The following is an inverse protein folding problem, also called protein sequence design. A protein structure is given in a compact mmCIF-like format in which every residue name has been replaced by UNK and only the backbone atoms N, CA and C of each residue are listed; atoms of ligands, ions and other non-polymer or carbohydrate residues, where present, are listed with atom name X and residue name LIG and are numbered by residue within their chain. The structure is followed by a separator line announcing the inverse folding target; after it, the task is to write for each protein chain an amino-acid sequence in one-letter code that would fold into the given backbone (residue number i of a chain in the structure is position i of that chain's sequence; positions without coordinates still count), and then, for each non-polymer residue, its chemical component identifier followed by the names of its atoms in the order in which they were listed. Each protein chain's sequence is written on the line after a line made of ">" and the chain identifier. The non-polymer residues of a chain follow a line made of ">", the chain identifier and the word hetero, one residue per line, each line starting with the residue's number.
data_IF_711395951339
#
_entry.id   IF_711395951339
#
_cell.length_a   1.000
_cell.length_b   1.000
_cell.length_c   1.000
_cell.angle_alpha   90.00
_cell.angle_beta   90.00
_cell.angle_gamma   90.00
#
_symmetry.space_group_name_H-M   'P 1'
#
loop_
_entity.id
_entity.type
_entity.pdbx_description
1 polymer ?
#
# COMPACT_ATOMS: atom_id res chain seq x y z
N UNK A 1 21.85 -34.85 -0.65
CA UNK A 1 22.13 -33.18 -0.65
C UNK A 1 22.27 -33.19 -2.26
N UNK A 2 20.93 -32.37 -2.52
CA UNK A 2 20.84 -32.18 -3.70
C UNK A 2 21.87 -30.99 -4.17
N UNK A 3 22.36 -31.48 -5.46
CA UNK A 3 23.17 -29.96 -6.29
C UNK A 3 22.06 -29.36 -6.86
N UNK A 4 21.90 -27.90 -6.43
CA UNK A 4 21.51 -26.97 -7.51
C UNK A 4 22.20 -26.92 -8.54
N UNK A 5 22.12 -27.32 -9.19
CA UNK A 5 23.12 -26.92 -10.97
C UNK A 5 22.68 -25.57 -11.31
N UNK A 6 23.67 -24.68 -10.88
CA UNK A 6 23.49 -23.15 -11.61
C UNK A 6 22.82 -22.91 -12.98
N UNK A 7 23.00 -24.33 -14.10
CA UNK A 7 22.60 -24.47 -14.76
C UNK A 7 20.98 -24.87 -15.50
N UNK A 8 19.98 -25.17 -14.22
CA UNK A 8 19.04 -25.75 -14.23
C UNK A 8 18.34 -24.43 -14.86
N UNK A 9 17.25 -24.94 -15.92
CA UNK A 9 16.48 -23.84 -16.43
C UNK A 9 15.18 -22.81 -15.67
N UNK A 10 15.14 -24.35 -14.51
CA UNK A 10 14.36 -23.69 -13.28
C UNK A 10 15.02 -22.44 -12.54
N UNK A 11 16.29 -22.60 -12.29
CA UNK A 11 16.87 -21.57 -11.25
C UNK A 11 17.27 -20.63 -12.18
N UNK A 12 17.44 -20.28 -13.69
CA UNK A 12 17.87 -19.32 -14.18
C UNK A 12 16.28 -18.64 -14.47
N UNK A 13 15.17 -19.25 -14.64
CA UNK A 13 13.56 -18.79 -14.49
C UNK A 13 13.17 -17.90 -13.27
N UNK A 14 13.53 -18.53 -11.88
CA UNK A 14 13.27 -18.20 -10.77
C UNK A 14 14.10 -17.06 -10.53
N UNK A 15 15.70 -16.94 -10.79
CA UNK A 15 16.33 -15.79 -10.79
C UNK A 15 15.93 -14.48 -11.89
N UNK A 16 15.60 -15.16 -12.43
CA UNK A 16 15.16 -13.72 -13.43
C UNK A 16 13.79 -12.83 -13.21
N UNK A 17 13.11 -13.87 -12.57
CA UNK A 17 11.48 -13.37 -12.23
C UNK A 17 11.74 -12.74 -10.84
N UNK A 18 12.60 -13.03 -9.63
CA UNK A 18 13.02 -12.11 -8.96
C UNK A 18 14.19 -10.92 -9.00
N UNK A 19 14.99 -11.02 -9.67
CA UNK A 19 15.67 -9.75 -10.27
C UNK A 19 14.46 -8.90 -11.47
N UNK A 20 13.56 -8.89 -12.12
CA UNK A 20 12.81 -8.27 -12.59
C UNK A 20 11.43 -8.02 -11.52
N UNK A 21 10.94 -8.65 -10.59
CA UNK A 21 10.47 -8.05 -9.17
C UNK A 21 11.15 -7.13 -8.73
N UNK A 22 12.51 -7.22 -8.57
CA UNK A 22 12.69 -6.59 -7.45
C UNK A 22 13.05 -4.93 -8.44
N UNK A 23 13.52 -5.03 -9.28
CA UNK A 23 13.81 -4.07 -10.43
C UNK A 23 12.55 -3.20 -10.47
N UNK A 24 11.28 -3.54 -11.15
CA UNK A 24 10.15 -3.43 -11.11
C UNK A 24 9.73 -2.67 -9.35
N UNK A 25 9.92 -3.20 -8.49
CA UNK A 25 9.99 -2.84 -7.25
C UNK A 25 10.73 -1.69 -6.86
N UNK A 26 11.61 -1.28 -7.17
CA UNK A 26 12.88 -0.14 -7.34
C UNK A 26 12.31 0.97 -8.40
N UNK A 27 11.98 0.15 -8.93
CA UNK A 27 11.33 1.37 -10.25
C UNK A 27 9.78 2.39 -10.26
N UNK A 28 9.27 1.19 -9.25
CA UNK A 28 8.25 2.33 -8.32
C UNK A 28 8.22 3.26 -7.90
N UNK A 29 7.78 4.42 -8.44
CA UNK A 29 8.29 5.89 -8.00
C UNK A 29 7.71 5.90 -6.36
N UNK A 30 8.00 6.58 -5.83
CA UNK A 30 7.88 6.97 -4.46
C UNK A 30 7.02 8.13 -4.88
N UNK A 31 5.94 7.69 -3.65
CA UNK A 31 4.41 8.61 -3.71
C UNK A 31 4.94 9.31 -2.80
N UNK A 32 4.57 10.79 -2.95
CA UNK A 32 4.63 11.86 -1.74
C UNK A 32 3.83 11.68 -0.24
N UNK A 33 2.57 10.64 -0.76
CA UNK A 33 1.70 9.82 0.18
C UNK A 33 3.11 8.91 0.92
N UNK A 34 4.06 8.87 0.77
CA UNK A 34 4.90 7.59 1.84
C UNK A 34 5.52 7.91 2.85
N UNK A 35 5.42 9.59 3.28
CA UNK A 35 5.99 10.61 3.70
C UNK A 35 4.92 10.48 5.15
N UNK A 36 3.68 9.98 4.57
CA UNK A 36 2.43 10.31 5.59
C UNK A 36 2.87 9.10 6.64
N UNK A 37 2.17 9.71 8.18
CA UNK A 37 2.01 8.62 9.36
C UNK A 37 1.08 7.32 8.68
N UNK A 38 1.61 5.73 9.06
CA UNK A 38 0.56 4.74 8.86
C UNK A 38 -0.01 4.45 9.68
N UNK A 39 -0.42 3.53 9.82
CA UNK A 39 -1.13 2.80 11.35
C UNK A 39 -0.23 1.52 11.35
N UNK A 40 -0.40 0.94 12.44
CA UNK A 40 0.69 -0.10 12.59
C UNK A 40 -0.38 -1.38 12.66
N UNK A 41 0.40 -2.92 12.03
CA UNK A 41 -0.70 -3.89 11.68
C UNK A 41 -1.00 -4.31 10.10
N UNK A 42 -0.03 -3.32 9.43
CA UNK A 42 -0.48 -3.88 7.75
C UNK A 42 0.49 -5.60 7.73
N UNK A 43 -1.08 -5.91 6.66
CA UNK A 43 -0.66 -7.58 6.33
C UNK A 43 -0.07 -7.59 5.30
N UNK A 44 0.97 -8.47 5.27
CA UNK A 44 1.63 -8.67 4.08
C UNK A 44 0.98 -8.64 2.89
N UNK A 45 -0.23 -9.31 2.49
CA UNK A 45 -0.67 -9.97 1.21
C UNK A 45 -2.01 -8.60 1.30
N UNK A 46 -2.41 -8.27 2.78
CA UNK A 46 -4.06 -7.66 2.42
C UNK A 46 -3.94 -6.38 3.13
N UNK A 47 -2.77 -5.41 3.27
CA UNK A 47 -2.17 -4.44 4.24
C UNK A 47 -3.19 -3.97 5.50
N UNK A 48 -4.05 -3.09 4.92
CA UNK A 48 -4.73 -2.74 6.29
C UNK A 48 -6.22 -2.76 5.97
N UNK A 49 -6.25 -3.13 4.41
CA UNK A 49 -7.76 -3.48 4.20
C UNK A 49 -8.36 -4.53 4.52
N UNK A 50 -7.81 -5.94 5.25
CA UNK A 50 -8.16 -6.27 5.83
C UNK A 50 -9.00 -6.05 7.30
N UNK A 51 -7.97 -5.16 8.41
CA UNK A 51 -8.70 -4.68 9.19
C UNK A 51 -10.05 -4.02 8.92
N UNK A 52 -9.66 -2.92 7.64
CA UNK A 52 -11.26 -1.98 7.45
C UNK A 52 -12.37 -3.69 7.13
N UNK A 53 -12.27 -4.12 6.54
CA UNK A 53 -13.03 -5.37 5.87
C UNK A 53 -13.18 -6.30 7.30
N UNK A 54 -12.77 -6.64 8.33
CA UNK A 54 -13.15 -7.31 9.37
C UNK A 54 -13.92 -6.87 10.45
N UNK A 55 -13.35 -5.36 10.38
CA UNK A 55 -14.01 -4.51 11.69
C UNK A 55 -15.43 -4.08 11.16
N UNK A 56 -16.15 -3.25 12.00
CA UNK A 56 -17.12 -3.04 12.28
C UNK A 56 -17.22 -1.88 10.58
N UNK A 57 -17.89 -1.15 9.67
CA UNK A 57 -17.69 0.05 9.28
C UNK A 57 -17.23 1.37 9.58
N UNK A 58 -16.17 1.89 9.24
CA UNK A 58 -15.41 2.99 10.05
C UNK A 58 -14.78 3.06 11.64
N UNK A 59 -14.80 1.57 11.54
CA UNK A 59 -14.50 1.39 13.09
C UNK A 59 -12.46 1.34 13.32
N UNK A 60 -12.06 0.85 12.41
CA UNK A 60 -10.63 1.27 12.10
C UNK A 60 -10.06 2.77 11.53
N UNK A 61 -10.95 3.27 10.70
CA UNK A 61 -10.80 5.15 10.29
C UNK A 61 -10.86 5.80 11.39
N UNK A 62 -12.11 5.15 12.59
CA UNK A 62 -12.17 6.10 13.66
C UNK A 62 -10.58 6.01 14.88
N UNK A 63 -10.15 4.97 15.01
CA UNK A 63 -9.20 4.13 15.46
C UNK A 63 -8.02 5.32 15.54
N UNK A 64 -7.72 4.78 13.51
CA UNK A 64 -6.60 5.17 13.36
C UNK A 64 -6.47 7.17 12.70
N UNK A 65 -8.14 7.47 13.13
CA UNK A 65 -7.95 9.05 12.99
C UNK A 65 -7.75 9.61 14.46
N UNK A 66 -7.63 9.09 15.52
CA UNK A 66 -7.56 9.17 17.08
C UNK A 66 -5.92 8.81 17.31
N UNK A 67 -5.02 7.98 16.16
CA UNK A 67 -3.44 7.79 16.78
C UNK A 67 -2.94 8.95 15.86
N UNK A 68 -3.49 8.98 14.75
CA UNK A 68 -2.75 9.69 13.10
C UNK A 68 -3.25 10.77 13.22
N UNK A 69 -4.25 11.57 13.01
CA UNK A 69 -4.58 12.56 13.35
C UNK A 69 -5.53 12.38 12.13
N UNK A 70 -5.75 13.58 11.31
CA UNK A 70 -6.51 14.29 10.26
C UNK A 70 -6.39 13.31 8.49
N UNK A 71 -4.82 13.45 8.55
CA UNK A 71 -4.46 12.78 7.28
C UNK A 71 -3.31 11.89 7.18
N UNK A 72 -3.13 10.60 6.72
CA UNK A 72 -2.96 9.26 7.08
C UNK A 72 -2.43 8.59 5.70
N UNK A 73 -1.44 7.67 5.84
CA UNK A 73 -1.88 6.91 4.30
C UNK A 73 -1.81 5.38 5.09
N UNK A 74 -2.53 4.56 4.56
CA UNK A 74 -3.01 3.37 4.91
C UNK A 74 -2.44 2.43 3.75
N UNK A 75 -1.57 1.37 3.89
CA UNK A 75 -1.06 0.10 2.66
C UNK A 75 -2.37 -0.61 2.29
N UNK A 76 -2.27 -0.56 0.77
CA UNK A 76 -3.79 -1.28 0.38
C UNK A 76 -3.30 -2.68 -0.27
N UNK A 77 -4.26 -4.01 -0.53
CA UNK A 77 -3.71 -4.80 -0.72
C UNK A 77 -3.24 -5.39 -1.92
N UNK A 78 -2.93 -6.56 -2.23
CA UNK A 78 -1.59 -6.96 -3.00
C UNK A 78 -0.79 -6.08 -3.88
N UNK A 79 -0.16 -5.63 -2.94
CA UNK A 79 1.09 -4.39 -2.99
C UNK A 79 0.87 -3.45 -3.81
N UNK A 80 -0.53 -3.18 -4.13
CA UNK A 80 -1.26 -1.93 -4.79
C UNK A 80 -0.62 -0.42 -4.11
N UNK A 81 -1.11 0.48 -4.79
CA UNK A 81 0.02 2.40 -3.65
C UNK A 81 -0.68 2.46 -2.60
N UNK A 82 -0.02 2.92 -1.86
CA UNK A 82 -1.03 3.33 -0.50
C UNK A 82 -2.02 4.44 -1.17
N UNK A 83 -3.09 4.32 0.03
CA UNK A 83 -4.39 5.21 -0.02
C UNK A 83 -3.94 6.19 0.57
N UNK A 84 -4.29 7.37 0.19
CA UNK A 84 -4.51 9.03 1.57
C UNK A 84 -5.82 8.67 2.08
N UNK A 85 -5.79 8.77 3.25
CA UNK A 85 -6.46 9.18 4.43
C UNK A 85 -6.93 10.44 4.72
N UNK A 86 -7.96 10.92 4.31
CA UNK A 86 -8.48 12.37 4.75
C UNK A 86 -9.55 12.75 5.24
N UNK A 87 -9.55 13.12 6.58
CA UNK A 87 -10.79 13.27 7.38
C UNK A 87 -11.17 14.67 7.95
N UNK A 88 -10.43 15.82 7.00
CA UNK A 88 -10.99 17.26 7.06
C UNK A 88 -12.09 17.63 6.34
N UNK A 89 -12.98 18.42 6.45
CA UNK A 89 -14.10 18.68 5.88
C UNK A 89 -13.24 19.66 4.67
N UNK A 90 -12.03 20.85 5.03
CA UNK A 90 -12.08 21.23 3.60
C UNK A 90 -11.02 20.12 2.39
N UNK A 91 -10.57 19.63 2.67
CA UNK A 91 -9.92 19.06 1.88
C UNK A 91 -10.98 17.27 1.12
N UNK A 92 -11.99 17.23 1.55
CA UNK A 92 -12.77 16.72 1.52
C UNK A 92 -13.96 17.42 0.69
N UNK A 93 -13.77 18.68 0.81
CA UNK A 93 -14.98 19.44 -0.10
C UNK A 93 -14.25 20.12 -1.07
N UNK A 94 -12.79 19.74 -1.67
CA UNK A 94 -12.02 20.11 -2.20
C UNK A 94 -11.81 19.01 -3.16
N UNK A 95 -11.22 17.98 -3.01
CA UNK A 95 -11.41 17.08 -3.85
C UNK A 95 -12.73 16.69 -4.84
N UNK A 96 -13.39 16.32 -3.63
CA UNK A 96 -15.06 16.24 -4.30
C UNK A 96 -15.50 17.22 -5.30
N UNK A 97 -15.19 18.71 -4.86
CA UNK A 97 -15.80 19.63 -6.24
C UNK A 97 -14.92 20.18 -7.03
N UNK A 98 -13.58 19.88 -7.09
CA UNK A 98 -12.72 20.58 -7.85
C UNK A 98 -12.41 19.85 -9.00
N UNK A 99 -11.78 18.50 -8.27
CA UNK A 99 -10.72 17.58 -9.14
C UNK A 99 -11.24 15.63 -8.84
N UNK A 100 -12.08 15.23 -8.92
CA UNK A 100 -12.53 14.30 -8.12
C UNK A 100 -11.51 13.15 -9.32
N UNK A 101 -11.39 13.19 -10.27
CA UNK A 101 -10.43 12.10 -11.13
C UNK A 101 -8.90 12.58 -11.26
N UNK A 102 -8.78 13.30 -10.95
CA UNK A 102 -6.88 14.40 -11.38
C UNK A 102 -6.20 13.87 -10.54
N UNK A 103 -6.29 13.02 -9.48
CA UNK A 103 -5.56 12.31 -8.55
C UNK A 103 -5.58 10.90 -9.19
N UNK A 104 -4.43 10.05 -9.39
CA UNK A 104 -3.84 8.79 -9.64
C UNK A 104 -2.30 8.60 -9.31
#
# INVERSE_FOLDING_TARGET
>A
MAAFSLDSPVFLAVLILTVTWRLYATFRRKSVVESLPTPAGAEFIWGHERQVFMNEPGHAYRKWKSELGLTYRIKAAFGANDVLVLNDPVSIAYILQKKIYDYR
#
